data_IF_503511502343
#
_entry.id   IF_503511502343
#
_cell.length_a   1.000
_cell.length_b   1.000
_cell.length_c   1.000
_cell.angle_alpha   90.00
_cell.angle_beta   90.00
_cell.angle_gamma   90.00
#
_symmetry.space_group_name_H-M   'P 1'
#
loop_
_entity.id
_entity.type
_entity.pdbx_description
1 polymer ?
#
# COMPACT_ATOMS: atom_id res chain seq x y z
N UNK A 1 9.50 -9.10 -1.82
CA UNK A 1 11.24 -9.99 -1.69
C UNK A 1 11.59 -9.17 -2.53
N UNK A 2 13.68 -9.28 -2.20
CA UNK A 2 14.17 -8.22 -2.76
C UNK A 2 15.38 -9.32 -3.01
N UNK A 3 15.49 -9.36 -4.02
CA UNK A 3 16.82 -10.21 -4.60
C UNK A 3 18.30 -8.95 -3.79
N UNK A 4 18.98 -10.28 -3.34
CA UNK A 4 19.77 -10.02 -1.92
C UNK A 4 21.91 -9.86 -2.58
N UNK A 5 21.48 -11.12 -3.53
CA UNK A 5 22.30 -11.91 -4.24
C UNK A 5 22.32 -12.75 -5.30
N UNK A 6 23.23 -12.68 -6.68
CA UNK A 6 22.84 -14.25 -7.28
C UNK A 6 24.63 -14.84 -7.02
N UNK A 7 24.62 -15.99 -7.48
CA UNK A 7 25.98 -16.39 -7.53
C UNK A 7 26.55 -16.59 -8.95
N UNK A 8 25.71 -16.27 -9.31
CA UNK A 8 25.98 -15.95 -11.07
C UNK A 8 24.92 -14.89 -11.72
N UNK A 9 24.89 -14.07 -12.64
CA UNK A 9 24.24 -14.03 -13.74
C UNK A 9 24.65 -13.70 -15.19
N UNK A 10 24.40 -14.51 -16.37
CA UNK A 10 25.17 -14.10 -17.53
C UNK A 10 23.75 -14.03 -18.56
N UNK A 11 24.14 -12.81 -19.15
CA UNK A 11 23.72 -12.70 -20.13
C UNK A 11 24.07 -12.95 -21.35
N UNK A 12 23.66 -14.25 -21.97
CA UNK A 12 23.90 -14.75 -23.48
C UNK A 12 23.68 -14.41 -24.55
N UNK A 13 22.83 -14.24 -25.34
CA UNK A 13 22.37 -12.97 -25.91
C UNK A 13 21.59 -12.00 -26.00
N UNK A 14 20.73 -11.37 -26.97
CA UNK A 14 19.90 -10.67 -27.11
C UNK A 14 18.21 -11.03 -27.44
N UNK A 15 17.06 -11.34 -26.56
CA UNK A 15 16.40 -11.42 -26.92
C UNK A 15 16.07 -11.27 -28.07
N UNK A 16 15.90 -11.46 -29.47
CA UNK A 16 15.65 -10.79 -30.58
C UNK A 16 14.16 -10.43 -31.17
N UNK A 17 13.29 -11.18 -30.65
CA UNK A 17 11.84 -11.34 -30.17
C UNK A 17 11.66 -11.01 -28.86
N UNK A 18 10.66 -10.25 -28.18
CA UNK A 18 10.40 -10.02 -26.97
C UNK A 18 9.59 -11.22 -26.21
N UNK A 19 9.13 -12.49 -27.19
CA UNK A 19 8.50 -13.46 -26.70
C UNK A 19 9.84 -14.49 -26.44
N UNK A 20 9.52 -14.67 -25.57
CA UNK A 20 10.65 -16.14 -24.70
C UNK A 20 9.76 -17.14 -23.42
N UNK A 21 10.60 -18.04 -23.16
CA UNK A 21 9.93 -18.47 -21.86
C UNK A 21 11.33 -18.50 -20.69
N UNK A 22 10.59 -18.44 -19.60
CA UNK A 22 11.53 -18.02 -18.51
C UNK A 22 10.79 -19.22 -17.48
N UNK A 23 12.31 -20.07 -17.15
CA UNK A 23 12.27 -20.85 -16.38
C UNK A 23 12.55 -20.82 -14.75
N UNK A 24 11.82 -21.36 -13.94
CA UNK A 24 12.26 -20.97 -12.47
C UNK A 24 12.56 -22.14 -11.73
N UNK A 25 13.35 -22.21 -11.39
CA UNK A 25 13.22 -23.47 -10.37
C UNK A 25 13.79 -22.86 -9.64
N UNK A 26 13.01 -23.17 -7.86
CA UNK A 26 13.58 -23.48 -6.64
C UNK A 26 14.64 -24.28 -5.99
N UNK A 27 16.11 -24.06 -6.06
CA UNK A 27 16.83 -24.97 -5.32
C UNK A 27 16.60 -25.19 -3.85
N UNK A 28 16.47 -26.56 -3.22
CA UNK A 28 16.58 -27.07 -2.40
C UNK A 28 17.28 -26.70 -1.35
N UNK A 29 17.11 -26.26 0.05
CA UNK A 29 18.20 -26.39 0.76
C UNK A 29 18.46 -24.69 1.64
N UNK A 30 17.56 -23.97 1.39
CA UNK A 30 17.66 -22.84 1.89
C UNK A 30 17.15 -22.72 3.21
N UNK A 31 17.77 -21.66 4.46
CA UNK A 31 16.75 -21.64 5.29
C UNK A 31 15.65 -21.26 5.34
N UNK A 32 14.67 -21.55 6.47
CA UNK A 32 12.83 -20.95 6.44
C UNK A 32 12.93 -19.61 5.97
N UNK A 33 13.79 -18.66 6.19
CA UNK A 33 13.33 -17.41 4.87
C UNK A 33 14.51 -16.95 4.00
N UNK A 34 15.26 -17.80 3.44
CA UNK A 34 15.94 -17.92 1.87
C UNK A 34 15.29 -18.45 1.20
N UNK A 35 14.66 -17.47 -0.13
CA UNK A 35 14.48 -18.30 -1.28
C UNK A 35 15.37 -18.09 -2.51
N UNK A 36 15.97 -19.28 -2.00
CA UNK A 36 17.08 -19.74 -3.68
C UNK A 36 16.29 -20.05 -4.71
N UNK A 37 16.54 -19.16 -5.76
CA UNK A 37 16.12 -19.61 -6.93
C UNK A 37 17.14 -20.06 -8.36
N UNK A 38 17.29 -20.80 -9.30
CA UNK A 38 17.78 -20.93 -10.35
C UNK A 38 16.69 -20.20 -11.94
N UNK A 39 16.94 -19.22 -12.46
CA UNK A 39 16.38 -18.62 -13.72
C UNK A 39 17.13 -18.88 -15.01
N UNK A 40 16.50 -19.51 -16.16
CA UNK A 40 16.96 -19.46 -17.63
C UNK A 40 15.81 -18.82 -18.27
N UNK A 41 16.36 -17.94 -18.78
CA UNK A 41 15.01 -17.24 -19.87
C UNK A 41 15.90 -18.05 -21.14
N UNK A 42 14.53 -18.48 -22.23
CA UNK A 42 15.11 -19.23 -23.47
C UNK A 42 14.14 -18.38 -24.37
N UNK A 43 14.86 -18.21 -25.75
CA UNK A 43 14.59 -17.55 -26.89
C UNK A 43 13.58 -18.79 -27.36
N UNK A 44 12.65 -18.34 -28.41
CA UNK A 44 11.88 -19.30 -29.11
C UNK A 44 12.63 -19.95 -30.09
N UNK A 45 13.83 -19.47 -30.56
CA UNK A 45 14.46 -20.53 -31.37
C UNK A 45 15.31 -21.62 -30.08
N UNK A 46 15.01 -21.74 -28.73
CA UNK A 46 15.59 -22.11 -27.88
C UNK A 46 17.09 -21.97 -27.46
N UNK A 47 17.76 -20.69 -27.89
CA UNK A 47 19.17 -20.39 -27.44
C UNK A 47 18.59 -19.58 -25.83
N UNK A 48 19.39 -19.95 -24.78
CA UNK A 48 19.49 -19.30 -23.68
C UNK A 48 20.08 -17.71 -23.91
N UNK A 49 18.91 -16.59 -23.20
CA UNK A 49 19.24 -15.42 -23.56
C UNK A 49 19.98 -14.89 -22.06
N UNK A 50 19.59 -15.58 -20.71
CA UNK A 50 19.73 -14.78 -19.66
C UNK A 50 19.78 -16.44 -18.58
N UNK A 51 20.76 -17.15 -17.90
CA UNK A 51 21.06 -17.52 -16.91
C UNK A 51 21.63 -16.47 -15.71
N UNK A 52 20.49 -17.04 -14.70
CA UNK A 52 20.70 -16.39 -13.08
C UNK A 52 21.10 -18.17 -12.49
N UNK A 53 22.10 -18.06 -11.76
CA UNK A 53 22.07 -19.31 -11.00
C UNK A 53 22.28 -18.74 -9.02
N UNK A 54 21.74 -19.25 -8.35
CA UNK A 54 21.55 -19.27 -6.81
C UNK A 54 21.16 -17.54 -6.66
N UNK A 55 19.89 -17.36 -7.19
CA UNK A 55 19.54 -16.03 -6.96
C UNK A 55 18.72 -16.22 -5.25
N UNK A 56 19.25 -15.34 -4.43
CA UNK A 56 18.79 -15.17 -3.15
C UNK A 56 17.68 -14.39 -2.98
N UNK A 57 16.47 -14.66 -2.53
CA UNK A 57 15.90 -13.87 -2.32
C UNK A 57 15.50 -13.91 -0.47
N UNK A 58 16.04 -13.11 0.28
CA UNK A 58 15.68 -12.45 1.55
C UNK A 58 14.15 -12.34 1.40
N UNK A 59 13.42 -13.09 2.28
CA UNK A 59 11.82 -12.62 2.84
C UNK A 59 12.26 -11.28 2.88
N UNK A 60 11.30 -10.51 1.82
CA UNK A 60 11.32 -8.93 2.91
C UNK A 60 10.10 -9.12 3.46
N UNK A 61 10.92 -9.22 5.05
CA UNK A 61 10.38 -9.18 6.40
C UNK A 61 8.89 -8.18 5.95
N UNK A 62 8.01 -8.76 6.03
CA UNK A 62 6.56 -7.46 6.26
C UNK A 62 7.05 -6.30 6.39
N UNK A 63 7.57 -5.18 6.30
CA UNK A 63 7.88 -3.83 6.55
C UNK A 63 7.44 -3.57 7.85
N UNK A 64 7.21 -4.32 9.17
CA UNK A 64 6.69 -3.97 10.37
C UNK A 64 7.33 -3.06 11.32
N UNK A 65 7.51 -1.34 10.76
CA UNK A 65 8.16 -0.93 11.54
C UNK A 65 8.90 0.43 10.63
N UNK A 66 8.86 0.58 9.19
CA UNK A 66 8.75 1.25 8.53
C UNK A 66 7.43 2.21 7.73
N UNK A 67 7.25 3.29 8.89
CA UNK A 67 5.93 4.06 8.51
C UNK A 67 6.15 4.57 7.15
N UNK A 68 5.09 4.15 6.26
CA UNK A 68 5.07 4.44 4.72
C UNK A 68 5.07 6.25 4.85
N UNK A 69 6.28 6.74 4.32
CA UNK A 69 7.14 7.86 4.29
C UNK A 69 5.36 7.94 3.54
N UNK A 70 4.88 9.29 3.16
CA UNK A 70 3.81 9.73 2.65
C UNK A 70 4.50 10.29 1.48
N UNK A 71 4.01 9.13 0.15
CA UNK A 71 4.66 9.39 -1.01
C UNK A 71 4.51 11.11 -1.86
N UNK A 72 5.57 12.03 -2.45
CA UNK A 72 5.08 13.21 -3.21
C UNK A 72 3.83 12.82 -3.82
N UNK A 73 2.58 13.17 -3.52
CA UNK A 73 1.55 13.40 -4.22
C UNK A 73 1.16 14.43 -5.54
N UNK A 74 2.08 15.30 -4.81
CA UNK A 74 1.98 16.49 -5.98
C UNK A 74 2.70 16.20 -7.16
N UNK A 75 3.23 15.35 -7.42
CA UNK A 75 4.36 14.45 -8.64
C UNK A 75 3.52 13.30 -9.42
N UNK A 76 2.30 13.07 -9.08
CA UNK A 76 1.41 12.06 -9.55
C UNK A 76 0.43 12.76 -10.39
N UNK A 77 0.11 12.07 -11.26
CA UNK A 77 -1.31 12.54 -11.75
C UNK A 77 -2.60 11.45 -11.46
N UNK A 78 -3.38 12.35 -11.37
CA UNK A 78 -4.59 11.51 -10.66
C UNK A 78 -4.80 9.88 -10.58
N UNK A 79 -4.38 9.32 -11.89
CA UNK A 79 -4.69 8.13 -12.27
C UNK A 79 -3.37 7.28 -11.09
N UNK A 80 -2.39 7.64 -11.41
CA UNK A 80 -1.43 7.32 -10.30
C UNK A 80 -1.56 7.79 -8.74
N UNK A 81 -1.81 8.63 -8.70
CA UNK A 81 -2.42 8.89 -7.07
C UNK A 81 -3.75 8.16 -6.86
N UNK A 82 -4.54 7.49 -7.49
CA UNK A 82 -5.62 6.19 -6.85
C UNK A 82 -4.95 4.57 -7.37
N UNK A 83 -3.85 4.32 -8.37
CA UNK A 83 -3.41 3.61 -8.12
C UNK A 83 -2.69 3.09 -6.76
N UNK A 84 -1.70 4.51 -6.52
CA UNK A 84 -0.95 4.53 -4.93
C UNK A 84 -1.46 4.29 -3.93
N UNK A 85 -2.75 5.26 -3.81
CA UNK A 85 -3.41 5.44 -2.65
C UNK A 85 -4.50 3.73 -2.01
N UNK A 86 -5.06 3.25 -3.20
CA UNK A 86 -5.65 2.07 -3.50
C UNK A 86 -4.45 1.16 -2.85
N UNK A 87 -2.91 0.65 -3.26
CA UNK A 87 -2.18 -0.34 -2.90
C UNK A 87 -2.24 -0.34 -1.43
N UNK A 88 -1.97 1.24 -0.84
CA UNK A 88 -1.66 1.31 0.52
C UNK A 88 -2.92 1.47 1.26
N UNK A 89 -3.98 1.91 1.33
CA UNK A 89 -5.23 1.35 1.82
C UNK A 89 -5.52 0.08 1.97
N UNK A 90 -5.09 -0.94 0.73
CA UNK A 90 -5.59 -2.35 0.61
C UNK A 90 -4.63 -2.90 1.57
N UNK A 91 -3.04 -2.53 1.66
CA UNK A 91 -2.17 -2.68 2.67
C UNK A 91 -2.09 -2.16 4.19
N UNK A 92 -3.12 -1.13 4.22
CA UNK A 92 -3.53 -0.93 5.83
C UNK A 92 -4.36 -2.00 6.50
N UNK A 93 -5.66 -2.33 5.58
CA UNK A 93 -7.10 -2.71 5.54
C UNK A 93 -6.26 -4.35 6.08
N UNK A 94 -5.52 -4.76 5.39
CA UNK A 94 -4.68 -6.76 4.92
C UNK A 94 -4.20 -5.96 6.53
N UNK A 95 -3.34 -5.40 7.03
CA UNK A 95 -3.18 -5.44 8.37
C UNK A 95 -3.89 -5.64 9.29
N UNK A 96 -4.30 -4.33 9.64
CA UNK A 96 -5.51 -4.37 10.61
C UNK A 96 -6.38 -6.02 10.60
N UNK A 97 -7.10 -6.20 9.62
CA UNK A 97 -7.69 -7.21 9.25
C UNK A 97 -6.75 -8.70 9.69
N UNK A 98 -5.37 -8.73 10.08
CA UNK A 98 -5.08 -9.71 9.79
C UNK A 98 -4.93 -10.84 8.84
N UNK A 99 -5.23 -10.49 7.33
CA UNK A 99 -5.09 -11.04 6.29
C UNK A 99 -4.61 -10.60 5.28
N UNK A 100 -3.97 -11.75 4.48
CA UNK A 100 -2.61 -10.92 3.06
C UNK A 100 -4.04 -10.09 2.05
N UNK A 101 -2.54 -9.15 2.15
CA UNK A 101 -3.18 -8.10 1.25
C UNK A 101 -4.07 -8.91 -0.19
N UNK A 102 -3.68 -9.66 -1.29
CA UNK A 102 -4.37 -10.52 -1.82
C UNK A 102 -5.59 -11.15 -1.73
N UNK A 103 -5.97 -11.13 -0.27
CA UNK A 103 -7.39 -11.77 0.30
C UNK A 103 -8.50 -10.95 0.35
N UNK A 104 -7.74 -9.19 0.56
CA UNK A 104 -8.49 -7.72 0.51
C UNK A 104 -9.15 -8.07 -0.89
N UNK A 105 -10.40 -7.66 -0.70
CA UNK A 105 -11.34 -7.29 -1.80
C UNK A 105 -11.89 -6.10 -1.94
N UNK A 106 -11.24 -5.40 -3.06
CA UNK A 106 -11.40 -3.65 -3.39
C UNK A 106 -12.67 -3.25 -3.26
N UNK A 107 -13.88 -4.41 -3.79
CA UNK A 107 -15.32 -3.58 -4.09
C UNK A 107 -16.10 -4.02 -2.97
N UNK A 108 -15.66 -4.88 -1.68
CA UNK A 108 -16.18 -5.59 -0.82
C UNK A 108 -16.21 -4.59 0.30
N UNK A 109 -17.54 -4.54 0.82
CA UNK A 109 -17.86 -3.45 1.90
C UNK A 109 -17.24 -3.94 3.11
N UNK A 110 -16.68 -2.73 3.58
CA UNK A 110 -15.46 -3.07 5.24
C UNK A 110 -16.32 -3.64 6.27
N UNK A 111 -17.69 -3.59 6.40
CA UNK A 111 -18.06 -4.20 7.67
C UNK A 111 -18.22 -5.87 7.26
N UNK A 112 -18.74 -6.10 5.80
CA UNK A 112 -18.56 -7.42 5.95
C UNK A 112 -17.23 -8.24 5.57
N UNK A 113 -15.99 -7.41 5.56
CA UNK A 113 -14.80 -8.15 5.61
C UNK A 113 -14.20 -7.97 6.91
N UNK A 114 -15.10 -8.10 8.17
CA UNK A 114 -15.09 -7.96 9.10
C UNK A 114 -14.28 -6.79 10.16
N UNK A 115 -14.38 -5.24 9.44
CA UNK A 115 -13.62 -4.41 9.94
C UNK A 115 -14.93 -4.05 10.95
N UNK A 116 -14.36 -3.76 12.26
CA UNK A 116 -15.01 -3.65 13.23
C UNK A 116 -14.89 -1.59 13.60
N UNK A 117 -15.65 -1.37 14.44
CA UNK A 117 -14.66 0.41 14.80
C UNK A 117 -13.84 0.66 15.74
N UNK A 118 -13.31 -0.23 16.12
CA UNK A 118 -11.80 -0.05 16.83
C UNK A 118 -10.69 0.00 16.22
N UNK A 119 -10.88 -1.06 14.67
CA UNK A 119 -9.92 -0.93 13.36
C UNK A 119 -10.23 -0.33 12.50
N UNK A 120 -11.04 -0.19 12.28
CA UNK A 120 -11.79 1.35 11.41
C UNK A 120 -10.62 2.92 11.92
N UNK A 121 -11.17 3.08 13.69
CA UNK A 121 -10.10 3.66 13.60
C UNK A 121 -8.62 4.07 13.29
N UNK A 122 -8.08 2.98 13.54
CA UNK A 122 -7.00 2.79 13.77
C UNK A 122 -6.51 2.50 11.42
N UNK A 123 -7.51 2.42 10.68
CA UNK A 123 -7.38 2.75 9.04
C UNK A 123 -7.47 4.03 8.69
N UNK A 124 -8.26 5.08 10.25
CA UNK A 124 -8.79 6.63 10.15
C UNK A 124 -7.44 6.98 9.95
N UNK A 125 -6.67 6.62 11.27
CA UNK A 125 -5.84 7.19 11.91
C UNK A 125 -4.32 7.12 10.96
N UNK A 126 -4.11 5.79 10.09
CA UNK A 126 -2.96 5.55 9.12
C UNK A 126 -3.65 6.22 7.51
N UNK A 127 -5.07 6.41 7.39
CA UNK A 127 -5.20 6.75 6.10
C UNK A 127 -5.24 8.83 6.15
N UNK A 128 -4.67 9.54 7.73
CA UNK A 128 -4.94 10.73 7.73
C UNK A 128 -3.28 10.91 8.00
N UNK A 129 -2.20 10.29 8.45
CA UNK A 129 -1.00 10.08 8.09
C UNK A 129 -0.63 9.89 6.27
N UNK A 130 -1.37 9.37 5.67
CA UNK A 130 -0.73 8.73 4.31
C UNK A 130 -1.25 9.80 3.43
N UNK A 131 -2.52 10.51 3.26
CA UNK A 131 -3.33 11.67 2.75
C UNK A 131 -2.70 13.12 3.16
N UNK A 132 -2.34 12.74 4.31
CA UNK A 132 -2.01 13.95 5.10
C UNK A 132 -3.17 15.30 5.76
N UNK A 133 -4.76 14.93 5.40
CA UNK A 133 -5.40 15.54 6.29
C UNK A 133 -6.61 14.87 6.69
N UNK A 134 -7.15 14.82 7.62
CA UNK A 134 -8.32 14.53 8.02
C UNK A 134 -9.25 13.64 7.32
N UNK A 135 -9.57 12.37 7.38
CA UNK A 135 -10.53 11.64 7.00
C UNK A 135 -11.53 11.47 8.09
N UNK A 136 -12.85 11.68 7.92
CA UNK A 136 -14.06 11.68 9.33
C UNK A 136 -14.61 10.15 8.70
N UNK A 137 -14.75 9.86 9.90
CA UNK A 137 -15.73 8.11 9.82
C UNK A 137 -16.74 8.14 9.07
N UNK A 138 -17.36 9.75 9.53
CA UNK A 138 -18.44 9.56 8.36
C UNK A 138 -18.28 8.95 6.95
N UNK A 139 -17.51 9.66 6.48
CA UNK A 139 -16.48 9.64 5.00
C UNK A 139 -16.11 8.05 4.82
N UNK A 140 -15.89 7.34 5.37
CA UNK A 140 -15.50 5.52 5.63
C UNK A 140 -16.70 4.63 5.13
N UNK A 141 -18.11 5.07 5.67
CA UNK A 141 -19.17 4.03 5.97
C UNK A 141 -20.04 4.92 4.52
N UNK A 142 -19.97 6.17 4.32
CA UNK A 142 -20.30 7.00 3.01
C UNK A 142 -20.01 5.80 1.75
N UNK A 143 -18.64 5.74 1.99
CA UNK A 143 -17.53 5.05 1.03
C UNK A 143 -17.43 3.56 1.42
N UNK A 144 -18.28 2.70 1.37
CA UNK A 144 -17.53 1.78 2.55
C UNK A 144 -16.15 0.58 1.85
N UNK A 145 -16.09 0.65 0.29
CA UNK A 145 -15.32 0.03 -0.23
C UNK A 145 -14.10 1.00 -0.80
N UNK A 146 -13.33 -0.26 -0.99
CA UNK A 146 -11.42 0.34 -1.03
C UNK A 146 -11.53 1.18 -1.87
N UNK A 147 -12.43 0.84 -3.56
CA UNK A 147 -12.42 1.46 -4.62
C UNK A 147 -13.17 3.07 -4.57
N UNK A 148 -14.19 3.08 -3.70
CA UNK A 148 -14.84 4.08 -3.13
C UNK A 148 -14.21 5.42 -2.38
N UNK A 149 -13.46 4.39 -1.56
CA UNK A 149 -12.29 5.13 -0.71
C UNK A 149 -11.52 6.39 -1.25
N UNK A 150 -10.85 5.23 -2.38
CA UNK A 150 -9.80 5.41 -3.28
C UNK A 150 -10.42 6.97 -4.08
N UNK A 151 -11.29 6.80 -4.54
CA UNK A 151 -11.60 7.61 -5.05
C UNK A 151 -11.79 9.08 -4.91
N UNK A 152 -12.83 9.09 -3.57
CA UNK A 152 -13.09 9.85 -3.05
C UNK A 152 -11.91 11.06 -2.40
N UNK A 153 -10.73 10.12 -1.91
CA UNK A 153 -9.53 10.69 -1.28
C UNK A 153 -8.76 11.22 -2.45
N UNK A 154 -8.60 10.66 -3.39
CA UNK A 154 -7.93 10.97 -4.87
C UNK A 154 -8.48 12.32 -5.20
N UNK A 155 -9.84 12.18 -5.30
CA UNK A 155 -10.26 13.84 -5.55
C UNK A 155 -10.40 14.87 -4.91
N UNK A 156 -9.76 14.70 -3.50
CA UNK A 156 -9.37 15.45 -2.84
C UNK A 156 -7.96 15.96 -2.39
N UNK A 157 -7.51 15.06 -2.78
CA UNK A 157 -5.74 14.84 -3.18
C UNK A 157 -5.59 16.28 -4.23
N UNK A 158 -6.13 15.53 -5.73
CA UNK A 158 -6.23 16.55 -6.30
C UNK A 158 -6.71 18.15 -6.16
N UNK A 159 -7.70 18.66 -5.57
CA UNK A 159 -8.45 19.34 -5.69
C UNK A 159 -7.06 20.29 -4.44
N UNK A 160 -6.39 19.61 -3.58
CA UNK A 160 -5.96 20.46 -2.40
C UNK A 160 -4.52 20.98 -3.42
N UNK A 161 -4.05 20.02 -4.23
CA UNK A 161 -2.79 20.48 -5.28
C UNK A 161 -2.99 21.97 -6.11
N UNK A 162 -4.75 21.69 -6.61
CA UNK A 162 -5.12 23.14 -7.66
C UNK A 162 -4.97 24.06 -6.66
N UNK A 163 -5.42 24.15 -5.16
CA UNK A 163 -5.48 25.11 -4.17
C UNK A 163 -3.83 25.81 -3.77
N UNK A 164 -2.91 24.59 -3.65
CA UNK A 164 -1.88 25.01 -3.38
C UNK A 164 -1.02 26.19 -4.12
N UNK A 165 -1.06 25.72 -5.39
CA UNK A 165 -0.35 26.53 -6.35
C UNK A 165 -0.95 28.79 -6.99
N UNK A 166 -1.59 28.60 -5.91
CA UNK A 166 -2.29 29.90 -5.51
C UNK A 166 -1.58 30.68 -4.47
N UNK A 167 -1.36 30.26 -3.72
CA UNK A 167 -0.58 30.98 -2.19
C UNK A 167 1.14 30.71 -2.39
N UNK A 168 1.54 31.50 -3.26
CA UNK A 168 3.07 31.95 -2.98
C UNK A 168 2.77 33.48 -2.80
N UNK A 169 2.67 34.43 -1.78
CA UNK A 169 2.92 35.39 -1.01
C UNK A 169 2.33 35.77 0.33
N UNK A 170 2.97 35.53 1.34
CA UNK A 170 2.92 36.31 2.32
C UNK A 170 3.18 35.12 3.83
N UNK A 171 4.15 34.84 4.19
CA UNK A 171 4.63 35.70 5.63
C UNK A 171 3.60 35.35 6.90
N UNK A 172 4.45 35.07 7.59
CA UNK A 172 4.52 35.00 9.08
C UNK A 172 3.39 34.78 9.99
N UNK A 173 3.53 33.41 10.99
CA UNK A 173 2.49 33.40 12.12
C UNK A 173 2.59 31.92 12.62
N UNK A 174 3.25 32.26 13.68
CA UNK A 174 3.30 31.51 15.32
C UNK A 174 2.06 31.26 16.12
N UNK A 175 1.68 29.83 16.74
CA UNK A 175 1.24 29.35 17.69
C UNK A 175 -0.24 28.39 17.13
N UNK A 176 -0.68 27.82 17.99
CA UNK A 176 -0.36 27.13 18.98
C UNK A 176 -1.16 25.93 19.35
N UNK A 177 -0.73 25.06 20.44
CA UNK A 177 -1.65 23.94 21.29
C UNK A 177 -3.31 24.15 21.02
N UNK A 178 -3.52 22.87 20.85
CA UNK A 178 -5.26 22.93 20.90
C UNK A 178 -5.82 21.39 21.13
N UNK A 179 -5.24 20.86 22.59
CA UNK A 179 -6.35 19.61 22.62
C UNK A 179 -7.81 18.94 22.41
N UNK A 180 -7.47 18.21 21.11
CA UNK A 180 -9.10 17.83 21.36
C UNK A 180 -8.95 16.13 21.87
N UNK A 181 -8.81 15.86 22.82
CA UNK A 181 -9.31 14.72 23.65
C UNK A 181 -10.31 14.28 24.59
N UNK A 182 -11.59 14.86 24.11
CA UNK A 182 -13.13 15.28 24.77
C UNK A 182 -14.32 14.61 23.84
N UNK A 183 -14.68 14.23 23.20
CA UNK A 183 -15.56 14.04 22.55
C UNK A 183 -15.91 12.44 21.97
N UNK A 184 -15.15 11.46 22.56
CA UNK A 184 -15.24 9.97 22.26
C UNK A 184 -16.00 9.38 24.02
N UNK A 185 -16.20 10.02 24.89
CA UNK A 185 -16.36 9.83 26.29
C UNK A 185 -17.98 9.89 26.23
N UNK A 186 -18.14 10.79 25.81
CA UNK A 186 -20.04 11.08 25.77
C UNK A 186 -21.12 10.44 24.99
N UNK A 187 -20.39 9.89 24.22
CA UNK A 187 -21.18 8.56 23.00
C UNK A 187 -21.51 7.09 23.36
N UNK A 188 -20.78 6.55 24.51
CA UNK A 188 -20.91 5.17 24.78
C UNK A 188 -22.04 5.18 25.97
N UNK A 189 -22.07 6.39 26.83
CA UNK A 189 -23.17 5.93 28.43
C UNK A 189 -24.46 6.05 27.27
N UNK A 190 -24.96 6.26 26.55
CA UNK A 190 -26.60 6.46 25.87
C UNK A 190 -27.51 5.13 25.54
N UNK A 191 -26.02 3.81 25.57
CA UNK A 191 -27.15 2.89 25.05
C UNK A 191 -27.15 1.30 26.31
N UNK A 192 -26.82 1.65 27.56
CA UNK A 192 -27.41 1.01 28.55
C UNK A 192 -28.73 1.50 28.98
N UNK A 193 -28.98 2.68 29.13
CA UNK A 193 -30.35 2.99 29.68
C UNK A 193 -31.41 2.11 28.92
N UNK A 194 -32.00 1.50 28.57
CA UNK A 194 -33.08 1.16 27.92
C UNK A 194 -33.34 0.11 27.56
N UNK A 195 -33.72 -1.14 28.43
CA UNK A 195 -34.45 -2.32 29.24
C UNK A 195 -34.54 -2.70 30.43
#
# INVERSE_FOLDING_TARGET
MRAVAAESARILGELAEPRGSVRVRRRGGGDAGELVVDLVATAPDGGVCIDVRALRYAAAEPAAGREPTPPAWVELSAEEVAAELGTRLRSILARELGMPVSAVDVERPFPEMGLDSMMAMAVLKDAKRLVGFDVSATKMWDHPTIAAMTGYLTELIVAQHGSKRDTTEGDGGAGTDGSAGGVLDALFDSVESGM
#
